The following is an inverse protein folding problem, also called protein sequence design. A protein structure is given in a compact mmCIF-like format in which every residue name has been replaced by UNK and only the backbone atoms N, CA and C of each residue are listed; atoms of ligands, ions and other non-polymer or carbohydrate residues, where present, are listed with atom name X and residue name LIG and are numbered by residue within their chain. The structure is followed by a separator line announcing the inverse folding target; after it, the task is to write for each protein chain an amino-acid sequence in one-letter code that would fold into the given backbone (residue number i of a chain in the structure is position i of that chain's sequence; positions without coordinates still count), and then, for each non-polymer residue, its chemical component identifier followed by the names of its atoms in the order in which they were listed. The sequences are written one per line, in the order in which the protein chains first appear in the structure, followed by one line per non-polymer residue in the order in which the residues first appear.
data_IF_948423428638
#
_entry.id   IF_948423428638
#
_cell.length_a   1.000
_cell.length_b   1.000
_cell.length_c   1.000
_cell.angle_alpha   90.00
_cell.angle_beta   90.00
_cell.angle_gamma   90.00
#
_symmetry.space_group_name_H-M   'P 1'
#
loop_
_entity.id
_entity.type
_entity.pdbx_description
1 polymer ?
#
# COMPACT_ATOMS: atom_id res chain seq x y z
N UNK A 1 -27.52 -4.38 -40.30
CA UNK A 1 -27.19 -3.70 -38.62
C UNK A 1 -25.38 -4.82 -38.85
N UNK A 2 -24.60 -3.30 -39.32
CA UNK A 2 -23.27 -3.46 -39.15
C UNK A 2 -22.91 -3.38 -37.47
N UNK A 3 -21.64 -4.03 -37.48
CA UNK A 3 -20.38 -3.95 -36.48
C UNK A 3 -19.70 -5.06 -35.94
N UNK A 4 -18.98 -5.69 -36.78
CA UNK A 4 -17.68 -7.09 -35.95
C UNK A 4 -16.34 -5.93 -36.42
N UNK A 5 -16.04 -5.33 -34.63
CA UNK A 5 -14.74 -4.20 -34.93
C UNK A 5 -13.28 -5.06 -35.17
N UNK A 6 -12.59 -4.95 -35.58
CA UNK A 6 -10.90 -5.20 -35.85
C UNK A 6 -10.35 -5.41 -34.41
N UNK A 7 -9.65 -6.41 -33.92
CA UNK A 7 -8.83 -6.25 -33.20
C UNK A 7 -7.38 -7.00 -34.01
N UNK A 8 -6.68 -5.98 -34.93
CA UNK A 8 -4.82 -6.12 -35.13
C UNK A 8 -4.31 -6.69 -34.15
N UNK A 9 -3.24 -7.75 -34.51
CA UNK A 9 -1.59 -7.85 -34.27
C UNK A 9 -1.30 -6.69 -34.70
N UNK A 10 -0.03 -6.14 -34.04
CA UNK A 10 0.94 -5.94 -34.13
C UNK A 10 1.92 -6.26 -33.82
N UNK A 11 2.78 -7.54 -33.51
CA UNK A 11 4.09 -7.44 -33.48
C UNK A 11 5.17 -6.46 -34.54
N UNK A 12 5.73 -6.11 -34.41
CA UNK A 12 7.02 -5.65 -35.77
C UNK A 12 7.93 -5.12 -34.90
N UNK A 13 9.11 -6.46 -35.20
CA UNK A 13 10.03 -5.93 -35.56
C UNK A 13 11.18 -5.17 -35.18
N UNK A 14 12.13 -5.57 -34.94
CA UNK A 14 13.81 -4.45 -34.89
C UNK A 14 14.25 -4.70 -36.62
N UNK A 15 14.85 -3.77 -36.87
CA UNK A 15 15.82 -3.88 -37.63
C UNK A 15 17.20 -2.81 -37.56
N UNK A 16 18.33 -3.04 -37.61
CA UNK A 16 19.48 -2.05 -37.66
C UNK A 16 19.97 -0.97 -38.70
N UNK A 17 20.63 -0.01 -39.09
CA UNK A 17 21.85 0.80 -39.52
C UNK A 17 22.18 1.77 -39.57
N UNK A 18 23.33 2.16 -39.10
CA UNK A 18 24.74 2.99 -39.77
C UNK A 18 23.90 4.46 -40.29
N UNK A 19 25.33 5.59 -39.34
CA UNK A 19 26.32 6.12 -40.19
C UNK A 19 26.90 6.78 -39.02
N UNK A 20 28.47 6.52 -38.80
CA UNK A 20 29.64 6.58 -40.00
C UNK A 20 29.87 8.58 -39.52
N UNK A 21 30.63 8.55 -38.39
CA UNK A 21 31.77 10.01 -38.22
C UNK A 21 33.18 9.87 -37.81
N UNK A 22 34.05 10.25 -38.83
CA UNK A 22 35.15 10.51 -39.15
C UNK A 22 36.16 10.52 -38.03
N UNK A 23 37.46 10.02 -38.22
CA UNK A 23 38.43 9.68 -37.39
C UNK A 23 39.13 11.13 -37.59
N UNK A 24 40.15 12.21 -37.28
CA UNK A 24 41.09 12.51 -37.10
C UNK A 24 41.39 13.47 -35.78
N UNK A 25 43.27 13.75 -35.94
CA UNK A 25 43.22 14.13 -34.11
C UNK A 25 43.60 15.67 -34.05
N UNK A 26 43.46 16.44 -33.26
CA UNK A 26 44.75 17.27 -32.62
C UNK A 26 44.76 17.34 -31.15
N UNK A 27 45.46 16.78 -30.68
CA UNK A 27 46.57 17.84 -29.49
C UNK A 27 45.75 18.63 -27.81
N UNK A 28 46.12 17.63 -26.64
CA UNK A 28 45.43 18.30 -25.71
C UNK A 28 46.23 19.66 -25.64
N UNK A 29 45.43 20.75 -24.91
CA UNK A 29 46.43 21.59 -24.18
C UNK A 29 46.20 21.32 -22.34
N UNK A 30 47.31 21.48 -21.91
CA UNK A 30 48.06 21.44 -20.37
C UNK A 30 47.08 22.52 -19.79
N UNK A 31 47.41 21.77 -18.37
CA UNK A 31 47.04 22.46 -17.12
C UNK A 31 45.39 23.28 -17.06
N UNK A 32 44.51 22.60 -16.32
CA UNK A 32 44.43 23.05 -14.53
C UNK A 32 43.53 21.84 -13.91
N UNK A 33 44.79 21.05 -12.88
CA UNK A 33 43.73 21.03 -11.89
C UNK A 33 42.87 21.84 -11.17
N UNK A 34 41.70 21.37 -11.19
CA UNK A 34 40.53 22.42 -9.96
C UNK A 34 39.51 23.01 -10.49
N UNK A 35 38.22 21.47 -9.86
CA UNK A 35 36.82 22.07 -10.20
C UNK A 35 36.25 21.26 -11.33
N UNK A 36 36.29 20.14 -10.53
CA UNK A 36 35.04 18.46 -10.90
C UNK A 36 34.36 18.41 -10.07
N UNK A 37 34.23 19.04 -8.43
CA UNK A 37 33.33 18.62 -7.50
C UNK A 37 32.51 19.04 -7.38
N UNK A 38 31.58 19.93 -7.86
CA UNK A 38 30.52 20.46 -7.61
C UNK A 38 29.18 19.94 -8.14
N UNK A 39 29.30 18.75 -8.95
CA UNK A 39 27.75 18.10 -9.32
C UNK A 39 27.27 16.37 -8.94
N UNK A 40 28.33 16.41 -8.03
CA UNK A 40 28.12 15.05 -7.02
C UNK A 40 27.39 15.23 -5.98
N UNK A 41 26.69 16.78 -5.15
CA UNK A 41 26.31 17.11 -4.10
C UNK A 41 25.04 17.57 -4.38
N UNK A 42 24.23 17.72 -5.26
CA UNK A 42 22.84 17.98 -5.23
C UNK A 42 21.48 17.25 -5.24
N UNK A 43 21.97 15.77 -4.47
CA UNK A 43 20.84 15.12 -4.48
C UNK A 43 20.00 15.99 -3.82
N UNK A 44 18.57 15.95 -4.21
CA UNK A 44 18.05 16.94 -3.03
C UNK A 44 18.14 15.72 -2.13
N UNK A 45 18.02 16.48 -0.91
CA UNK A 45 17.55 15.71 -0.03
C UNK A 45 15.93 16.41 0.43
N UNK A 46 15.02 15.63 -0.50
CA UNK A 46 13.88 16.17 -0.31
C UNK A 46 13.82 16.07 1.74
N UNK A 47 13.82 16.71 2.55
CA UNK A 47 13.53 16.58 3.74
C UNK A 47 12.35 15.62 4.37
N UNK A 48 13.01 14.39 4.24
CA UNK A 48 12.07 13.37 4.96
C UNK A 48 11.51 14.05 6.32
N UNK A 49 10.24 15.01 6.45
CA UNK A 49 9.94 15.09 7.59
C UNK A 49 8.07 15.57 7.24
N UNK A 50 7.66 15.63 8.62
CA UNK A 50 6.06 15.93 8.88
C UNK A 50 6.07 17.29 8.32
N UNK A 51 5.19 18.14 7.67
CA UNK A 51 5.03 19.47 7.01
C UNK A 51 4.60 20.34 8.95
N UNK A 52 5.43 21.53 8.34
CA UNK A 52 5.02 22.13 10.05
C UNK A 52 3.18 22.67 9.98
N UNK A 53 2.39 22.64 10.81
CA UNK A 53 1.48 22.61 11.55
C UNK A 53 0.88 21.20 11.27
N UNK A 54 1.20 20.20 10.84
CA UNK A 54 0.80 19.11 10.73
C UNK A 54 1.28 17.84 12.15
N UNK A 55 -0.09 17.02 12.45
CA UNK A 55 0.38 16.22 12.96
C UNK A 55 -0.10 14.96 12.59
N UNK A 56 0.36 13.91 12.66
CA UNK A 56 0.22 12.41 12.49
C UNK A 56 -0.01 11.55 13.26
N UNK A 57 -0.68 10.86 12.81
CA UNK A 57 -0.80 9.61 13.99
C UNK A 57 -1.07 8.56 13.18
N UNK A 58 0.10 7.30 13.16
CA UNK A 58 0.68 6.59 12.79
C UNK A 58 -0.31 4.98 13.49
N UNK A 59 -1.13 4.19 13.26
CA UNK A 59 -1.86 3.21 13.92
C UNK A 59 -1.31 1.77 13.23
N UNK A 60 -0.88 1.30 13.90
CA UNK A 60 -0.34 -0.68 13.34
C UNK A 60 -1.54 -1.56 13.64
N UNK A 61 -1.13 -2.59 13.33
CA UNK A 61 -2.26 -4.08 13.04
C UNK A 61 -3.37 -4.12 13.93
N UNK A 62 -4.49 -4.02 13.76
CA UNK A 62 -6.07 -3.68 14.34
C UNK A 62 -6.30 -5.38 14.41
N UNK A 63 -6.04 -6.02 13.24
CA UNK A 63 -6.06 -7.71 13.93
C UNK A 63 -7.78 -8.10 14.82
N UNK A 64 -8.86 -7.12 13.70
CA UNK A 64 -9.94 -7.81 14.53
C UNK A 64 -10.19 -6.58 15.42
N UNK A 65 -9.57 -5.82 16.39
CA UNK A 65 -9.54 -5.84 17.74
C UNK A 65 -10.40 -4.51 17.69
N UNK A 66 -11.77 -4.42 17.39
CA UNK A 66 -12.73 -3.32 17.24
C UNK A 66 -12.81 -2.58 18.66
N UNK A 67 -12.72 -2.75 19.95
CA UNK A 67 -13.01 -2.23 21.25
C UNK A 67 -11.69 -1.70 21.11
N UNK A 68 -10.74 -2.09 20.89
CA UNK A 68 -8.71 -1.46 20.57
C UNK A 68 -8.84 -0.56 20.19
N UNK A 69 -9.39 -0.24 18.89
CA UNK A 69 -9.41 0.64 17.60
C UNK A 69 -10.59 1.92 17.91
N UNK A 70 -11.57 1.51 18.54
CA UNK A 70 -12.55 2.47 19.16
C UNK A 70 -12.18 3.52 20.69
N UNK A 71 -10.88 2.46 21.31
CA UNK A 71 -10.48 3.01 22.58
C UNK A 71 -9.18 4.00 22.13
N UNK A 72 -8.90 3.92 21.10
CA UNK A 72 -7.24 4.59 20.18
C UNK A 72 -7.85 5.94 19.72
N UNK A 73 -9.02 5.46 18.72
CA UNK A 73 -9.61 6.49 18.27
C UNK A 73 -10.05 8.00 19.16
N UNK A 74 -10.81 7.50 20.23
CA UNK A 74 -10.99 8.51 21.05
C UNK A 74 -9.73 9.40 21.78
N UNK A 75 -8.52 8.54 21.88
CA UNK A 75 -7.80 8.92 22.82
C UNK A 75 -6.63 9.72 21.42
N UNK A 76 -7.04 9.33 20.30
CA UNK A 76 -6.55 10.32 18.92
C UNK A 76 -7.81 11.52 19.21
N UNK A 77 -8.69 11.49 19.33
CA UNK A 77 -9.58 12.99 19.02
C UNK A 77 -9.34 13.66 20.27
N UNK A 78 -9.46 12.96 21.59
CA UNK A 78 -8.90 13.75 22.72
C UNK A 78 -7.51 14.67 22.50
N UNK A 79 -6.33 13.80 22.36
CA UNK A 79 -5.22 14.62 22.25
C UNK A 79 -5.16 15.57 21.00
N UNK A 80 -6.24 15.51 20.07
CA UNK A 80 -6.29 16.88 18.69
C UNK A 80 -7.04 17.56 19.13
N UNK A 81 -8.00 17.35 20.04
CA UNK A 81 -9.17 18.53 20.57
C UNK A 81 -7.67 19.55 21.26
N UNK A 82 -8.00 21.08 20.33
CA UNK A 82 -7.25 22.21 20.37
C UNK A 82 -5.72 22.17 19.50
N UNK A 83 -5.38 21.22 18.89
CA UNK A 83 -4.37 21.52 17.63
C UNK A 83 -5.41 22.46 16.42
N UNK A 84 -4.43 23.05 16.46
CA UNK A 84 -4.87 24.30 15.57
C UNK A 84 -4.30 23.79 13.88
N UNK A 85 -3.54 22.61 13.62
CA UNK A 85 -2.85 22.12 12.35
C UNK A 85 -3.48 20.97 11.71
N UNK A 86 -3.39 20.32 10.99
CA UNK A 86 -3.58 19.53 10.19
C UNK A 86 -3.48 18.19 10.76
N UNK A 87 -4.45 17.50 10.76
CA UNK A 87 -4.76 16.25 11.24
C UNK A 87 -4.65 14.83 10.55
N UNK A 88 -3.60 13.90 10.20
CA UNK A 88 -3.66 12.98 9.19
C UNK A 88 -3.50 11.54 10.19
N UNK A 89 -4.43 10.53 10.54
CA UNK A 89 -4.05 9.91 10.66
C UNK A 89 -4.20 8.50 9.33
N UNK A 90 -3.10 7.75 9.67
CA UNK A 90 -2.23 6.96 9.12
C UNK A 90 -2.63 5.42 9.41
N UNK A 91 -3.61 4.46 8.99
CA UNK A 91 -3.35 3.01 9.26
C UNK A 91 -2.60 1.93 8.72
N UNK A 92 -2.06 1.62 8.85
CA UNK A 92 -0.44 0.88 8.44
C UNK A 92 -1.15 -0.20 7.76
N UNK A 93 -2.60 -1.05 7.80
CA UNK A 93 -2.64 -2.39 7.28
C UNK A 93 -3.20 -3.42 8.63
N UNK A 94 -3.18 -4.41 8.03
CA UNK A 94 -4.04 -5.83 9.21
C UNK A 94 -5.01 -5.33 9.47
N UNK A 95 -5.54 -4.88 9.00
CA UNK A 95 -7.01 -4.58 10.28
C UNK A 95 -7.65 -6.11 10.27
N UNK A 96 -7.94 -7.28 9.35
CA UNK A 96 -8.60 -8.11 9.80
C UNK A 96 -7.77 -9.04 10.32
N UNK A 97 -8.75 -10.40 10.49
CA UNK A 97 -7.81 -11.89 10.92
C UNK A 97 -7.54 -11.58 12.37
N UNK A 98 -7.84 -13.25 12.82
CA UNK A 98 -7.03 -12.93 14.79
C UNK A 98 -8.28 -12.56 15.54
N UNK A 99 -8.37 -11.11 15.64
CA UNK A 99 -9.21 -10.54 16.60
C UNK A 99 -10.83 -10.97 15.88
N UNK A 100 -11.79 -11.08 17.35
CA UNK A 100 -12.99 -11.42 17.35
C UNK A 100 -14.06 -10.63 16.31
N UNK A 101 -13.61 -9.06 16.04
CA UNK A 101 -14.56 -8.09 14.85
C UNK A 101 -13.64 -7.58 13.98
N UNK A 102 -13.99 -8.84 12.75
CA UNK A 102 -12.80 -7.66 11.34
C UNK A 102 -13.90 -6.98 10.71
N UNK A 103 -15.33 -7.70 11.04
CA UNK A 103 -16.19 -6.76 10.26
C UNK A 103 -16.43 -5.76 10.84
N UNK A 104 -16.79 -5.31 12.17
CA UNK A 104 -16.79 -4.20 13.42
C UNK A 104 -15.34 -3.32 13.15
N UNK A 105 -14.12 -3.64 12.99
CA UNK A 105 -13.09 -3.04 12.40
C UNK A 105 -13.43 -1.78 11.11
N UNK A 106 -13.59 -2.70 10.03
CA UNK A 106 -13.49 -2.44 8.87
C UNK A 106 -14.65 -1.50 8.77
N UNK A 107 -16.05 -1.42 9.70
CA UNK A 107 -17.43 -0.60 9.34
C UNK A 107 -16.77 0.84 10.05
N UNK A 108 -15.92 0.93 11.38
CA UNK A 108 -15.42 2.08 12.34
C UNK A 108 -14.69 2.62 11.31
N UNK A 109 -13.44 1.76 10.67
CA UNK A 109 -12.39 2.83 9.59
C UNK A 109 -12.94 3.42 9.14
N UNK A 110 -14.24 2.36 8.08
CA UNK A 110 -14.79 3.40 7.00
C UNK A 110 -16.21 4.64 7.56
N UNK A 111 -16.35 4.34 9.31
CA UNK A 111 -17.07 6.05 9.18
C UNK A 111 -16.17 6.74 9.54
N UNK A 112 -14.76 6.50 10.27
CA UNK A 112 -13.39 7.13 11.03
C UNK A 112 -12.90 8.10 9.35
N UNK A 113 -12.78 7.38 8.01
CA UNK A 113 -13.11 8.20 6.87
C UNK A 113 -14.21 9.47 6.90
N UNK A 114 -15.02 9.03 6.59
CA UNK A 114 -16.01 10.00 6.61
C UNK A 114 -16.24 11.50 7.87
N UNK A 115 -15.40 10.95 8.76
CA UNK A 115 -15.28 12.04 9.95
C UNK A 115 -13.73 13.00 9.40
N UNK A 116 -13.07 12.32 8.89
CA UNK A 116 -11.55 13.17 8.48
C UNK A 116 -10.78 12.19 7.78
N UNK A 117 -10.19 13.65 7.15
CA UNK A 117 -8.83 12.77 5.96
C UNK A 117 -8.14 11.57 6.47
N UNK A 118 -8.07 10.05 6.27
CA UNK A 118 -7.76 9.26 6.61
C UNK A 118 -6.79 8.23 5.24
N UNK A 119 -5.94 8.12 5.92
CA UNK A 119 -4.84 7.33 5.00
C UNK A 119 -4.86 5.67 5.35
N UNK A 120 -5.47 4.80 4.62
CA UNK A 120 -5.26 2.97 4.85
C UNK A 120 -4.20 2.63 3.82
N UNK A 121 -3.22 1.82 4.25
CA UNK A 121 -2.44 1.00 3.53
C UNK A 121 -2.92 0.08 3.72
N UNK A 122 -2.71 -1.30 3.00
CA UNK A 122 -2.96 -2.72 3.01
C UNK A 122 -1.63 -3.22 3.31
N UNK A 123 -2.28 -3.97 4.20
CA UNK A 123 -1.33 -5.34 4.90
C UNK A 123 -1.34 -6.18 4.32
N UNK A 124 -0.53 -7.41 4.92
CA UNK A 124 -0.31 -8.93 4.08
C UNK A 124 -1.54 -9.24 4.36
N UNK A 125 -2.63 -9.65 5.75
CA UNK A 125 -3.89 -9.98 5.88
C UNK A 125 -4.69 -9.73 5.05
N UNK A 126 -4.79 -8.22 4.74
CA UNK A 126 -5.85 -7.23 4.16
C UNK A 126 -5.45 -8.12 2.81
N UNK A 127 -4.70 -8.41 2.51
CA UNK A 127 -4.39 -9.15 0.76
C UNK A 127 -4.61 -10.27 0.50
N UNK A 128 -4.26 -11.03 1.81
CA UNK A 128 -4.50 -12.74 2.25
C UNK A 128 -5.93 -12.83 2.03
N UNK A 129 -7.36 -11.99 2.45
CA UNK A 129 -8.47 -12.20 2.80
C UNK A 129 -9.14 -11.72 1.42
N UNK A 130 -8.50 -10.30 0.53
CA UNK A 130 -8.68 -10.40 -0.61
C UNK A 130 -8.21 -11.49 -1.96
N UNK A 131 -7.12 -12.23 -1.80
CA UNK A 131 -6.79 -13.65 -2.83
C UNK A 131 -7.58 -14.43 -2.52
N UNK A 132 -7.94 -14.56 -0.86
CA UNK A 132 -9.50 -15.78 -0.14
C UNK A 132 -10.11 -15.31 -1.60
N UNK A 133 -10.89 -14.35 -1.19
CA UNK A 133 -12.10 -14.11 -2.37
C UNK A 133 -12.31 -14.26 -3.70
N UNK A 134 -11.08 -13.85 -4.11
CA UNK A 134 -11.07 -14.49 -5.80
C UNK A 134 -10.26 -16.38 -5.66
N UNK A 135 -10.00 -16.71 -4.46
CA UNK A 135 -9.32 -17.97 -4.55
C UNK A 135 -10.22 -18.91 -3.41
N UNK A 136 -11.42 -19.37 -3.21
CA UNK A 136 -11.53 -20.21 -2.19
C UNK A 136 -11.05 -21.01 -1.53
N UNK A 137 -10.20 -21.82 -2.70
CA UNK A 137 -8.92 -22.66 -1.91
C UNK A 137 -7.99 -22.45 -1.49
N UNK A 138 -7.94 -20.73 -0.97
CA UNK A 138 -6.77 -20.47 -0.11
C UNK A 138 -7.12 -20.66 0.60
N UNK A 139 -8.48 -20.68 1.32
CA UNK A 139 -9.12 -20.52 3.00
C UNK A 139 -8.04 -21.88 3.67
N UNK A 140 -8.13 -22.88 3.32
CA UNK A 140 -6.90 -23.85 4.34
C UNK A 140 -5.38 -23.38 4.53
N UNK A 141 -4.56 -22.55 3.73
CA UNK A 141 -4.00 -21.88 4.02
C UNK A 141 -3.98 -20.10 5.13
N UNK A 142 -5.15 -19.65 4.66
CA UNK A 142 -5.31 -18.59 5.57
C UNK A 142 -5.84 -18.52 6.98
N UNK A 143 -6.84 -20.16 7.09
CA UNK A 143 -7.64 -20.23 8.64
C UNK A 143 -6.22 -20.60 9.14
N UNK A 144 -5.25 -20.87 8.85
CA UNK A 144 -4.32 -20.86 10.09
C UNK A 144 -3.48 -19.23 10.94
N UNK A 145 -4.06 -18.28 10.11
CA UNK A 145 -3.53 -16.94 9.94
C UNK A 145 -4.38 -16.22 10.68
N UNK A 146 -5.76 -16.70 10.79
CA UNK A 146 -6.87 -16.22 11.46
C UNK A 146 -8.00 -15.61 10.97
N UNK A 147 -8.15 -16.08 9.17
CA UNK A 147 -9.03 -15.94 8.83
C UNK A 147 -10.28 -16.59 9.14
N UNK A 148 -10.56 -17.28 9.57
CA UNK A 148 -11.49 -18.06 10.31
C UNK A 148 -12.45 -16.85 11.30
N UNK A 149 -11.92 -16.48 12.10
CA UNK A 149 -12.72 -15.31 12.75
C UNK A 149 -12.98 -14.13 12.49
N UNK A 150 -12.30 -13.78 11.03
CA UNK A 150 -12.79 -12.90 9.72
C UNK A 150 -13.98 -13.47 9.18
N UNK A 151 -14.31 -14.72 8.93
CA UNK A 151 -15.58 -15.53 8.07
C UNK A 151 -15.96 -14.69 9.21
N UNK A 152 -16.31 -15.76 10.50
CA UNK A 152 -16.98 -15.48 11.60
C UNK A 152 -17.82 -14.36 12.16
N UNK A 153 -16.86 -12.90 11.86
CA UNK A 153 -17.20 -11.84 11.94
C UNK A 153 -18.32 -11.32 11.38
N UNK A 154 -18.01 -12.26 10.01
CA UNK A 154 -19.29 -11.98 8.60
C UNK A 154 -20.22 -12.35 9.03
N UNK A 155 -20.42 -13.09 9.53
CA UNK A 155 -21.72 -14.34 9.70
C UNK A 155 -21.60 -15.67 8.84
N UNK A 156 -20.51 -15.52 8.25
CA UNK A 156 -20.17 -17.25 7.66
C UNK A 156 -19.76 -17.84 8.31
N UNK A 157 -20.10 -19.15 8.25
CA UNK A 157 -19.71 -20.18 9.08
C UNK A 157 -18.84 -21.20 7.99
N UNK A 158 -17.68 -21.26 8.76
CA UNK A 158 -16.52 -21.84 7.51
C UNK A 158 -16.71 -23.75 8.08
N UNK A 159 -16.55 -24.47 7.29
CA UNK A 159 -16.67 -25.64 7.36
C UNK A 159 -15.26 -25.65 8.52
N UNK A 160 -15.79 -26.63 9.50
CA UNK A 160 -15.23 -27.31 10.87
C UNK A 160 -13.92 -28.49 10.40
N UNK A 161 -13.74 -29.02 9.14
CA UNK A 161 -13.09 -29.92 8.78
C UNK A 161 -12.99 -29.71 6.99
N UNK A 162 -11.79 -30.05 7.10
CA UNK A 162 -11.24 -30.17 5.47
C UNK A 162 -11.40 -31.46 4.95
N UNK A 163 -12.78 -31.43 4.21
CA UNK A 163 -13.13 -32.73 3.70
C UNK A 163 -12.89 -32.97 2.55
N UNK A 164 -11.74 -32.73 2.66
CA UNK A 164 -10.26 -33.25 1.53
C UNK A 164 -9.72 -34.43 1.59
N UNK A 165 -10.41 -35.60 2.05
CA UNK A 165 -9.34 -36.67 1.80
C UNK A 165 -10.06 -37.59 1.05
N UNK A 166 -10.53 -37.38 -0.01
CA UNK A 166 -11.03 -38.35 -1.04
C UNK A 166 -10.11 -37.68 -2.46
#
# INVERSE_FOLDING_TARGET
MRSTADVRSSCKQRDPALSRAKDQPNKPPSHRFGGRLRRFLSGRTESRAIPDGMRVYAVGDVHGCLAQLSALLAKIEADASGFAGEIQPIFLGDYVDRGPDSKGVIDRLLAAREERDCRFIRGNHDQFMLDFLEQPALYRDWRDFGGRETLLSYGVVPPLFDNDRA
#
